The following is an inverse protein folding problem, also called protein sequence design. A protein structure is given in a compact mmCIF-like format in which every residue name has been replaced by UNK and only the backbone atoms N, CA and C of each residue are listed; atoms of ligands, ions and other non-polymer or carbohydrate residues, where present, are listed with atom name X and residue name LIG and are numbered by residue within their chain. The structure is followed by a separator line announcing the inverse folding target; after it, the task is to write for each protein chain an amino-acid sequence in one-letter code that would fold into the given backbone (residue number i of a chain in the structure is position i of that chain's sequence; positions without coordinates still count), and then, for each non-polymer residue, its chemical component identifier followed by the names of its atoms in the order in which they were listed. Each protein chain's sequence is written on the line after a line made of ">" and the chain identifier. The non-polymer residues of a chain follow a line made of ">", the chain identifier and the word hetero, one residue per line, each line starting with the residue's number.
data_IF_424033528334
#
_entry.id   IF_424033528334
#
_cell.length_a   1.000
_cell.length_b   1.000
_cell.length_c   1.000
_cell.angle_alpha   90.00
_cell.angle_beta   90.00
_cell.angle_gamma   90.00
#
_symmetry.space_group_name_H-M   'P 1'
#
loop_
_entity.id
_entity.type
_entity.pdbx_description
1 polymer ?
#
# COMPACT_ATOMS: atom_id res chain seq x y z
N UNK A 1 2.43 12.68 22.19
CA UNK A 1 2.48 13.13 20.61
C UNK A 1 3.11 14.58 20.15
N UNK A 2 4.58 14.75 21.21
CA UNK A 2 5.08 15.76 21.28
C UNK A 2 6.36 16.31 20.95
N UNK A 3 7.54 15.88 19.73
CA UNK A 3 8.74 15.97 19.19
C UNK A 3 8.50 16.34 17.85
N UNK A 4 7.43 16.75 17.16
CA UNK A 4 7.46 16.82 15.64
C UNK A 4 7.63 15.76 14.78
N UNK A 5 8.27 14.94 15.37
CA UNK A 5 9.53 13.66 14.61
C UNK A 5 8.23 13.10 13.85
N UNK A 6 8.14 12.31 12.78
CA UNK A 6 7.44 11.61 11.83
C UNK A 6 6.63 10.27 12.58
N UNK A 7 5.92 9.77 11.99
CA UNK A 7 5.68 8.34 12.85
C UNK A 7 6.89 7.07 11.97
N UNK A 8 7.30 7.45 10.50
CA UNK A 8 7.99 7.19 9.94
C UNK A 8 9.31 6.91 10.74
N UNK A 9 9.92 7.87 11.45
CA UNK A 9 11.39 7.64 12.18
C UNK A 9 10.64 5.76 13.05
N UNK A 10 9.73 6.04 13.46
CA UNK A 10 9.34 5.31 14.53
C UNK A 10 9.41 3.26 13.79
N UNK A 11 8.89 3.86 12.65
CA UNK A 11 8.50 2.78 11.77
C UNK A 11 10.18 1.50 11.48
N UNK A 12 11.02 2.91 10.76
CA UNK A 12 12.28 2.48 10.70
C UNK A 12 12.99 1.62 11.77
N UNK A 13 12.88 2.36 13.17
CA UNK A 13 13.60 2.32 14.54
C UNK A 13 12.62 0.62 14.80
N UNK A 14 11.75 0.05 14.52
CA UNK A 14 11.02 -0.79 14.73
C UNK A 14 11.62 -2.25 13.55
N UNK A 15 12.14 -1.65 12.47
CA UNK A 15 11.95 -2.46 11.21
C UNK A 15 10.43 -3.07 10.63
N UNK A 16 9.93 -1.85 10.69
CA UNK A 16 8.14 -2.91 10.68
C UNK A 16 8.25 -2.82 8.92
N UNK A 17 7.44 -4.03 8.57
CA UNK A 17 7.42 -4.32 7.14
C UNK A 17 6.02 -3.06 6.73
N UNK A 18 5.91 -2.69 5.48
CA UNK A 18 5.32 -2.02 5.17
C UNK A 18 4.36 -2.22 4.40
N UNK A 19 2.70 -1.83 4.46
CA UNK A 19 1.71 -2.44 3.46
C UNK A 19 1.31 -0.97 2.79
N UNK A 20 1.35 -0.30 1.68
CA UNK A 20 0.69 0.76 1.13
C UNK A 20 -1.26 0.99 0.62
N UNK A 21 -1.46 1.72 1.28
CA UNK A 21 -2.84 1.98 0.50
C UNK A 21 -2.46 3.27 -0.04
N UNK A 22 -3.36 2.60 -1.41
CA UNK A 22 -2.53 4.29 -2.64
C UNK A 22 -4.35 4.26 -2.65
N UNK A 23 -4.75 5.65 -2.44
CA UNK A 23 -5.97 5.99 -2.97
C UNK A 23 -5.56 6.62 -4.50
N UNK A 24 -6.43 5.82 -5.22
CA UNK A 24 -6.59 5.54 -6.73
C UNK A 24 -7.35 7.21 -7.12
N UNK A 25 -6.42 7.90 -7.47
CA UNK A 25 -6.95 9.56 -8.41
C UNK A 25 -5.98 10.00 -9.17
N UNK A 26 -6.27 11.13 -9.83
CA UNK A 26 -4.79 11.83 -10.26
C UNK A 26 -3.80 12.01 -9.24
N UNK A 27 -2.57 12.01 -10.19
CA UNK A 27 -1.35 12.38 -9.15
C UNK A 27 -1.33 11.20 -8.53
N UNK A 28 -1.92 10.04 -8.24
CA UNK A 28 -1.68 8.91 -7.58
C UNK A 28 -0.39 8.15 -8.07
N UNK A 29 0.03 8.13 -9.07
CA UNK A 29 0.95 6.94 -9.52
C UNK A 29 2.08 8.02 -9.02
N UNK A 30 2.22 9.14 -9.38
CA UNK A 30 3.68 10.09 -8.59
C UNK A 30 3.84 9.77 -6.97
N UNK A 31 2.61 9.98 -6.11
CA UNK A 31 2.56 9.84 -5.07
C UNK A 31 2.93 8.29 -4.15
N UNK A 32 2.66 7.25 -5.27
CA UNK A 32 2.85 5.65 -4.77
C UNK A 32 4.51 5.39 -5.02
N UNK A 33 4.66 5.58 -6.39
CA UNK A 33 6.34 6.07 -6.59
C UNK A 33 6.87 6.55 -6.20
N UNK A 34 7.11 7.66 -5.26
CA UNK A 34 7.73 8.46 -4.13
C UNK A 34 7.67 8.14 -2.76
N UNK A 35 6.52 7.42 -2.59
CA UNK A 35 6.28 6.73 -1.38
C UNK A 35 6.79 5.66 -1.07
N UNK A 36 6.73 4.29 -2.19
CA UNK A 36 7.79 3.34 -1.94
C UNK A 36 9.22 3.31 -2.32
N UNK A 37 9.69 4.77 -3.33
CA UNK A 37 11.27 4.89 -3.03
C UNK A 37 11.69 4.93 -1.92
N UNK A 38 11.14 5.67 -0.97
CA UNK A 38 11.28 6.70 0.28
C UNK A 38 11.30 5.47 1.42
N UNK A 39 10.33 4.51 1.43
CA UNK A 39 10.49 3.32 2.22
C UNK A 39 11.67 2.28 1.95
N UNK A 40 12.07 1.78 0.47
CA UNK A 40 13.04 1.38 -0.02
C UNK A 40 14.19 2.07 0.25
N UNK A 41 14.75 3.41 0.65
CA UNK A 41 15.49 4.14 0.84
C UNK A 41 15.58 3.94 2.45
N UNK A 42 14.74 4.13 3.40
CA UNK A 42 14.28 3.99 4.67
C UNK A 42 15.42 2.03 5.03
N UNK A 43 15.01 1.13 4.02
CA UNK A 43 15.93 0.01 4.48
C UNK A 43 15.22 -0.96 4.79
N UNK A 44 13.54 -0.69 4.52
CA UNK A 44 12.20 -1.25 5.17
C UNK A 44 11.66 -2.00 3.99
N UNK A 45 10.44 -3.13 4.43
CA UNK A 45 10.20 -3.98 3.23
C UNK A 45 9.02 -3.55 3.04
N UNK A 46 8.58 -3.13 1.63
CA UNK A 46 7.29 -3.09 1.34
C UNK A 46 6.47 -4.24 0.71
N UNK A 47 6.02 -5.20 1.39
CA UNK A 47 5.44 -6.30 1.34
C UNK A 47 4.30 -6.25 0.51
N UNK A 48 3.88 -4.74 0.61
CA UNK A 48 2.38 -5.41 -1.06
C UNK A 48 1.92 -3.70 -0.43
N UNK A 49 0.78 -3.81 -1.66
CA UNK A 49 0.02 -2.54 -1.83
C UNK A 49 -1.35 -2.88 -2.00
N UNK A 50 -2.34 -1.83 -1.56
CA UNK A 50 -3.97 -2.12 -1.73
C UNK A 50 -4.44 -0.84 -2.69
N UNK A 51 -5.00 -1.12 -3.63
CA UNK A 51 -5.43 0.20 -4.47
C UNK A 51 -6.92 0.15 -3.97
N UNK A 52 -6.64 1.41 -3.32
CA UNK A 52 -8.51 2.28 -3.09
C UNK A 52 -9.24 2.87 -3.86
N UNK A 53 -10.17 2.75 -4.40
CA UNK A 53 -10.86 3.32 -5.50
C UNK A 53 -11.53 4.28 -4.54
N UNK A 54 -11.33 6.12 -4.58
CA UNK A 54 -11.54 7.02 -3.77
C UNK A 54 -12.58 7.54 -4.64
N UNK A 55 -12.14 7.73 -6.47
CA UNK A 55 -12.98 8.40 -6.93
C UNK A 55 -13.95 7.41 -8.39
N UNK A 56 -15.20 7.32 -8.35
CA UNK A 56 -15.87 6.18 -9.08
C UNK A 56 -15.89 6.97 -10.61
N UNK A 57 -15.58 7.98 -10.66
CA UNK A 57 -15.70 8.89 -12.02
C UNK A 57 -14.57 8.78 -12.47
N UNK A 58 -13.16 8.50 -12.06
CA UNK A 58 -11.86 8.65 -12.51
C UNK A 58 -11.61 7.79 -14.06
N UNK A 59 -11.72 8.11 -14.88
CA UNK A 59 -10.95 7.76 -16.22
C UNK A 59 -9.72 6.67 -16.08
N UNK A 60 -9.77 5.27 -16.83
CA UNK A 60 -8.28 4.96 -17.36
C UNK A 60 -7.96 4.33 -15.95
N UNK A 61 -9.15 3.89 -14.82
CA UNK A 61 -8.52 3.19 -13.68
C UNK A 61 -8.10 1.96 -14.09
N UNK A 62 -7.99 1.09 -15.17
CA UNK A 62 -7.36 0.11 -15.28
C UNK A 62 -5.73 0.44 -15.63
N UNK A 63 -5.34 1.27 -16.52
CA UNK A 63 -4.28 1.61 -17.13
C UNK A 63 -2.91 2.37 -15.78
N UNK A 64 -4.30 2.94 -14.86
CA UNK A 64 -3.42 3.41 -13.65
C UNK A 64 -2.84 1.87 -12.66
N UNK A 65 -3.90 1.30 -12.39
CA UNK A 65 -3.58 0.32 -12.04
C UNK A 65 -2.27 -0.74 -12.61
N UNK A 66 -2.45 -0.89 -14.10
CA UNK A 66 -1.46 -1.50 -14.63
C UNK A 66 -0.08 -1.01 -14.54
N UNK A 67 0.15 -0.02 -14.51
CA UNK A 67 1.04 1.42 -14.20
C UNK A 67 1.68 0.73 -13.09
N UNK A 68 0.97 1.17 -11.82
CA UNK A 68 1.53 0.72 -10.47
C UNK A 68 1.75 -0.37 -10.15
N UNK A 69 1.11 -1.63 -10.82
CA UNK A 69 1.46 -2.92 -10.49
C UNK A 69 2.78 -3.03 -11.22
N UNK A 70 2.83 -2.69 -12.65
CA UNK A 70 4.40 -3.07 -12.97
C UNK A 70 5.44 -1.91 -12.71
N UNK A 71 5.29 -0.79 -11.81
CA UNK A 71 6.62 -0.04 -11.28
C UNK A 71 6.58 -0.45 -9.79
N UNK A 72 5.78 -0.17 -8.87
CA UNK A 72 5.58 -1.00 -7.48
C UNK A 72 6.56 -1.94 -6.85
N UNK A 73 7.70 -2.28 -6.40
CA UNK A 73 8.33 -2.95 -6.47
C UNK A 73 7.71 -4.80 -5.12
N UNK A 74 6.92 -4.27 -5.12
CA UNK A 74 5.54 -5.30 -4.23
C UNK A 74 4.15 -5.80 -4.96
N UNK A 75 3.71 -6.58 -4.76
CA UNK A 75 2.68 -7.20 -5.44
C UNK A 75 1.01 -6.18 -5.13
N UNK A 76 0.50 -6.30 -5.76
CA UNK A 76 -1.51 -5.88 -5.09
C UNK A 76 -1.31 -6.99 -4.37
N UNK A 77 -1.82 -6.86 -3.17
CA UNK A 77 -2.48 -7.56 -2.69
C UNK A 77 -4.35 -7.40 -2.34
N UNK A 78 -4.94 -6.83 -2.37
CA UNK A 78 -6.23 -5.74 -2.73
C UNK A 78 -7.03 -4.85 -3.71
N UNK A 79 -7.73 -4.69 -3.95
CA UNK A 79 -9.07 -3.86 -4.96
C UNK A 79 -9.99 -3.33 -4.32
N UNK A 80 -9.90 -2.05 -3.60
CA UNK A 80 -11.76 -1.91 -3.37
C UNK A 80 -12.02 -0.99 -4.09
N UNK A 81 -13.28 -1.47 -4.57
CA UNK A 81 -14.04 -0.79 -5.30
C UNK A 81 -14.87 0.68 -5.01
N UNK A 82 -15.00 1.75 -5.31
CA UNK A 82 -15.81 2.83 -4.41
C UNK A 82 -16.67 2.21 -4.32
N UNK A 83 -17.21 2.39 -2.46
CA UNK A 83 -18.14 1.81 -1.68
C UNK A 83 -18.58 2.71 -0.96
N UNK A 84 -19.71 3.50 -1.02
CA UNK A 84 -20.38 4.25 -0.29
C UNK A 84 -20.82 3.86 1.11
N UNK A 85 -20.31 4.63 2.12
CA UNK A 85 -20.38 4.40 3.56
C UNK A 85 -19.74 2.74 3.92
N UNK A 86 -18.24 3.30 3.90
CA UNK A 86 -17.32 1.45 3.83
C UNK A 86 -17.37 1.27 5.44
N UNK A 87 -17.91 1.89 5.88
CA UNK A 87 -17.71 1.25 7.14
C UNK A 87 -18.90 0.35 7.28
N UNK A 88 -19.80 0.26 6.92
CA UNK A 88 -20.95 -0.27 7.26
C UNK A 88 -21.10 -1.72 5.73
N UNK A 89 -19.51 -2.01 5.51
CA UNK A 89 -19.71 -3.12 4.48
C UNK A 89 -18.07 -3.82 5.29
N UNK A 90 -18.97 -5.20 4.44
CA UNK A 90 -17.46 -6.38 5.04
C UNK A 90 -16.36 -6.16 3.60
N UNK A 91 -15.41 -5.32 4.08
CA UNK A 91 -14.19 -5.31 3.50
C UNK A 91 -13.71 -6.53 3.31
N UNK A 92 -13.31 -7.21 4.09
CA UNK A 92 -11.79 -7.94 4.02
C UNK A 92 -11.95 -9.16 2.86
N UNK A 93 -13.12 -9.46 2.29
CA UNK A 93 -13.12 -10.09 0.62
C UNK A 93 -12.13 -9.51 -0.44
N UNK A 94 -12.06 -8.06 -0.28
CA UNK A 94 -11.29 -7.21 -1.61
C UNK A 94 -9.68 -7.35 -0.87
N UNK A 95 -9.59 -8.15 -0.11
CA UNK A 95 -7.79 -7.83 0.16
C UNK A 95 -7.48 -9.68 0.89
N UNK A 96 -6.29 -10.04 -0.39
CA UNK A 96 -5.88 -11.47 -0.10
C UNK A 96 -4.31 -11.72 0.74
N UNK A 97 -4.92 -11.68 2.56
CA UNK A 97 -3.93 -11.77 3.38
C UNK A 97 -2.96 -12.98 3.38
N UNK A 98 -3.09 -14.23 2.13
CA UNK A 98 -2.24 -15.03 2.29
C UNK A 98 -1.21 -14.93 1.16
N UNK A 99 -1.70 -13.94 0.40
CA UNK A 99 -0.14 -13.36 -0.27
C UNK A 99 1.08 -12.66 0.42
N UNK A 100 0.69 -12.11 1.81
CA UNK A 100 1.33 -11.54 2.36
C UNK A 100 2.30 -12.47 3.16
N UNK A 101 1.53 -13.61 3.65
CA UNK A 101 2.46 -15.00 4.21
C UNK A 101 3.55 -15.07 3.43
N UNK A 102 3.52 -15.29 1.87
CA UNK A 102 4.22 -15.70 1.33
C UNK A 102 5.47 -14.52 1.09
N UNK A 103 5.27 -13.72 1.42
CA UNK A 103 6.52 -12.64 1.59
C UNK A 103 7.19 -12.37 2.79
N UNK A 104 6.40 -13.13 4.22
CA UNK A 104 6.81 -12.55 5.75
C UNK A 104 7.53 -13.15 5.65
N UNK A 105 7.45 -14.91 4.82
CA UNK A 105 8.15 -16.34 4.97
C UNK A 105 9.41 -15.95 4.33
N UNK A 106 9.94 -15.21 3.30
CA UNK A 106 10.91 -15.28 2.73
C UNK A 106 12.00 -14.37 3.15
N UNK A 107 11.42 -13.05 4.03
CA UNK A 107 12.37 -12.46 5.40
C UNK A 107 12.06 -12.92 6.40
N UNK A 108 12.88 -13.72 7.39
CA UNK A 108 13.02 -14.03 8.56
C UNK A 108 12.62 -12.21 9.12
N UNK A 109 11.64 -11.82 9.31
CA UNK A 109 11.60 -10.83 10.77
C UNK A 109 11.65 -11.91 11.58
N UNK A 110 12.84 -11.80 12.71
CA UNK A 110 12.80 -12.08 14.49
C UNK A 110 11.53 -11.75 14.81
N UNK A 111 10.70 -12.44 15.27
CA UNK A 111 9.62 -12.39 15.89
C UNK A 111 10.10 -11.59 17.55
#
# INVERSE_FOLDING_TARGET
>A
MNDLRPLSEWVVQEQLPVLMVVGIQEGCINHALLTAQAIANDGLPLIGWVANRINPGLAHYAEIIDVLSKKLPAPLIGELPYLPRAEQRELSRYVDLDMLGNVMAIDRIPA
#
